data_IF_512532662528
#
_entry.id   IF_512532662528
#
_cell.length_a   1.000
_cell.length_b   1.000
_cell.length_c   1.000
_cell.angle_alpha   90.00
_cell.angle_beta   90.00
_cell.angle_gamma   90.00
#
_symmetry.space_group_name_H-M   'P 1'
#
loop_
_entity.id
_entity.type
_entity.pdbx_description
1 polymer ?
#
# COMPACT_ATOMS: atom_id res chain seq x y z
N UNK A 1 -0.35 -14.64 2.53
CA UNK A 1 0.04 -13.38 2.05
C UNK A 1 -1.46 -12.39 1.76
N UNK A 2 -1.68 -11.14 3.05
CA UNK A 2 -2.32 -10.55 2.74
C UNK A 2 -2.09 -9.59 2.18
N UNK A 3 -3.51 -9.02 1.20
CA UNK A 3 -3.33 -8.08 -0.05
C UNK A 3 -4.62 -7.12 0.36
N UNK A 4 -4.49 -5.51 1.17
CA UNK A 4 -5.01 -4.62 1.08
C UNK A 4 -5.57 -4.05 -0.45
N UNK A 5 -4.72 -4.27 -1.47
CA UNK A 5 -4.81 -2.79 -2.63
C UNK A 5 -5.93 -3.52 -3.07
N UNK A 6 -7.25 -3.20 -3.93
CA UNK A 6 -7.84 -3.12 -4.60
C UNK A 6 -7.21 -3.41 -6.23
N UNK A 7 -8.26 -3.82 -6.93
CA UNK A 7 -7.63 -4.31 -8.55
C UNK A 7 -7.42 -2.24 -9.04
N UNK A 8 -6.79 -2.17 -9.81
CA UNK A 8 -7.00 -0.96 -10.66
C UNK A 8 -8.21 -0.93 -11.59
N UNK A 9 -8.74 -0.59 -11.52
CA UNK A 9 -9.89 -0.35 -13.02
C UNK A 9 -9.70 0.87 -13.57
N UNK A 10 -10.55 1.13 -15.05
CA UNK A 10 -10.02 2.29 -15.42
C UNK A 10 -11.27 3.17 -14.69
N UNK A 11 -12.43 2.84 -14.29
CA UNK A 11 -13.19 3.98 -13.03
C UNK A 11 -12.33 4.47 -12.61
N UNK A 12 -11.34 3.52 -11.50
CA UNK A 12 -10.94 4.01 -10.66
C UNK A 12 -9.52 4.68 -10.95
N UNK A 13 -8.83 4.53 -12.12
CA UNK A 13 -8.00 5.46 -12.73
C UNK A 13 -8.71 7.08 -12.93
N UNK A 14 -9.53 7.16 -13.15
CA UNK A 14 -10.03 7.97 -13.80
C UNK A 14 -10.65 8.41 -12.12
N UNK A 15 -11.14 8.34 -11.52
CA UNK A 15 -11.60 9.04 -10.63
C UNK A 15 -10.35 9.34 -9.60
N UNK A 16 -9.30 8.95 -9.55
CA UNK A 16 -7.76 9.45 -9.06
C UNK A 16 -7.37 10.69 -10.36
N UNK A 17 -7.19 10.55 -11.07
CA UNK A 17 -6.85 11.76 -12.14
C UNK A 17 -7.96 12.80 -12.20
N UNK A 18 -9.38 12.52 -11.78
CA UNK A 18 -9.77 14.03 -11.46
C UNK A 18 -9.79 14.18 -9.82
N UNK A 19 -9.37 13.46 -9.16
CA UNK A 19 -9.15 14.04 -7.66
C UNK A 19 -7.47 14.96 -7.69
N UNK A 20 -6.87 14.75 -8.89
CA UNK A 20 -6.19 16.17 -9.03
C UNK A 20 -4.81 14.84 -9.25
N UNK A 21 -4.91 13.50 -9.45
CA UNK A 21 -3.54 13.14 -9.27
C UNK A 21 -3.12 13.45 -10.72
N UNK A 22 -1.52 13.35 -10.57
CA UNK A 22 -1.25 13.45 -11.97
C UNK A 22 0.38 12.65 -12.13
N UNK A 23 0.79 12.24 -11.15
CA UNK A 23 2.18 11.61 -10.78
C UNK A 23 1.73 9.99 -10.74
N UNK A 24 2.37 8.85 -11.71
CA UNK A 24 2.01 7.41 -11.06
C UNK A 24 2.67 6.45 -11.18
N UNK A 25 3.13 5.98 -10.03
CA UNK A 25 4.42 5.18 -9.62
C UNK A 25 3.54 3.93 -10.14
N UNK A 26 4.80 3.55 -10.65
CA UNK A 26 4.21 1.63 -11.08
C UNK A 26 5.61 0.99 -10.35
N UNK A 27 5.78 -0.19 -9.73
CA UNK A 27 6.50 -1.18 -8.89
C UNK A 27 5.94 -2.36 -9.25
N UNK A 28 6.96 -3.17 -8.91
CA UNK A 28 7.00 -4.81 -9.00
C UNK A 28 5.97 -5.32 -8.09
N UNK A 29 4.88 -5.96 -7.91
CA UNK A 29 4.33 -6.27 -6.31
C UNK A 29 3.87 -7.90 -6.28
N UNK A 30 5.02 -8.16 -5.26
CA UNK A 30 5.18 -9.84 -4.91
C UNK A 30 4.17 -9.97 -4.21
N UNK A 31 3.19 -9.45 -3.67
CA UNK A 31 2.12 -9.68 -2.72
C UNK A 31 0.93 -10.04 -3.63
N UNK A 32 0.82 -9.43 -4.49
CA UNK A 32 -0.12 -9.53 -5.22
C UNK A 32 0.15 -10.72 -6.36
N UNK A 33 1.22 -11.46 -6.28
CA UNK A 33 1.70 -12.34 -7.17
C UNK A 33 0.85 -13.41 -7.41
N UNK A 34 0.60 -14.19 -8.27
CA UNK A 34 -0.06 -15.92 -8.30
C UNK A 34 0.88 -16.57 -9.27
N UNK A 35 0.63 -17.98 -9.25
CA UNK A 35 1.29 -19.09 -10.18
C UNK A 35 1.14 -18.50 -11.26
N UNK A 36 -0.16 -18.20 -11.43
CA UNK A 36 -0.76 -18.06 -12.95
C UNK A 36 -0.79 -17.12 -14.08
N UNK A 37 0.19 -15.99 -12.93
CA UNK A 37 -0.05 -14.61 -13.53
C UNK A 37 1.31 -14.89 -14.39
N UNK A 38 1.83 -13.70 -15.30
CA UNK A 38 3.43 -13.74 -15.73
C UNK A 38 4.15 -12.13 -14.89
N UNK A 39 3.22 -11.30 -14.27
CA UNK A 39 3.73 -10.31 -13.19
C UNK A 39 2.53 -9.58 -12.40
N UNK A 40 2.59 -9.10 -11.53
CA UNK A 40 1.44 -8.54 -10.42
C UNK A 40 2.80 -6.96 -10.35
N UNK A 41 1.83 -5.89 -10.36
CA UNK A 41 2.07 -4.95 -10.21
C UNK A 41 0.83 -3.74 -9.10
N UNK A 42 2.02 -2.73 -8.76
CA UNK A 42 1.32 -2.04 -7.37
C UNK A 42 1.72 -0.49 -8.41
N UNK A 43 0.16 0.48 -8.48
CA UNK A 43 0.51 1.44 -8.79
C UNK A 43 -0.12 2.63 -7.32
N UNK A 44 0.28 3.86 -7.48
CA UNK A 44 0.37 4.47 -6.47
C UNK A 44 0.35 6.18 -7.26
N UNK A 45 -0.88 6.82 -6.78
CA UNK A 45 -0.94 7.99 -7.42
C UNK A 45 -0.56 9.15 -6.64
N UNK A 46 0.02 9.94 -7.34
CA UNK A 46 0.10 10.99 -6.57
C UNK A 46 -0.15 12.48 -6.75
N UNK A 47 -0.52 13.73 -6.27
CA UNK A 47 -0.89 15.04 -6.90
C UNK A 47 0.30 15.73 -7.82
N UNK A 48 -0.04 16.85 -8.18
CA UNK A 48 1.18 17.48 -8.48
C UNK A 48 2.21 17.96 -7.89
N UNK A 49 1.66 18.79 -6.76
CA UNK A 49 2.24 19.12 -5.69
C UNK A 49 3.31 18.55 -5.19
N UNK A 50 2.89 16.72 -5.15
CA UNK A 50 4.07 15.91 -4.42
C UNK A 50 5.21 14.68 -4.88
N UNK A 51 5.39 16.38 -5.88
CA UNK A 51 6.52 15.96 -7.11
C UNK A 51 8.02 15.06 -5.89
N UNK A 52 8.51 15.85 -4.92
CA UNK A 52 9.48 15.22 -4.07
C UNK A 52 9.48 13.46 -3.62
N UNK A 53 7.71 13.77 -2.81
CA UNK A 53 7.50 12.45 -2.72
C UNK A 53 7.51 11.34 -3.75
N UNK A 54 7.74 11.65 -5.13
CA UNK A 54 7.86 10.90 -6.52
C UNK A 54 8.76 10.44 -6.74
N UNK A 55 10.33 11.30 -5.73
CA UNK A 55 10.90 11.12 -6.50
C UNK A 55 11.81 10.16 -5.35
N UNK A 56 11.49 10.72 -3.93
CA UNK A 56 11.53 9.82 -3.27
C UNK A 56 11.66 8.39 -2.89
N UNK A 57 9.96 7.97 -3.57
CA UNK A 57 9.10 7.06 -4.11
C UNK A 57 10.32 5.97 -5.54
N UNK A 58 10.65 6.68 -5.94
CA UNK A 58 11.14 6.25 -7.26
C UNK A 58 13.00 5.48 -7.22
N UNK A 59 13.43 6.64 -5.84
CA UNK A 59 14.32 6.32 -5.72
C UNK A 59 14.77 4.75 -4.69
N UNK A 60 14.02 4.62 -4.14
CA UNK A 60 13.45 3.34 -3.19
C UNK A 60 12.95 2.26 -4.40
N UNK A 61 12.81 1.93 -5.53
CA UNK A 61 12.65 0.98 -6.76
C UNK A 61 13.84 1.19 -7.99
N UNK A 62 15.02 1.78 -7.09
CA UNK A 62 16.33 1.71 -8.28
C UNK A 62 16.58 0.20 -8.56
N UNK A 63 16.36 -0.69 -8.27
CA UNK A 63 16.62 -2.22 -8.23
C UNK A 63 15.46 -3.04 -9.25
N UNK A 64 13.97 -2.65 -9.26
CA UNK A 64 12.46 -2.75 -10.02
C UNK A 64 13.00 -2.37 -11.48
N UNK A 65 13.48 -3.46 -12.08
CA UNK A 65 13.30 -3.57 -13.83
C UNK A 65 11.55 -2.61 -13.80
N UNK A 66 10.72 -3.11 -13.32
CA UNK A 66 9.67 -2.61 -14.12
C UNK A 66 9.35 -1.65 -13.14
N UNK A 67 10.16 -0.98 -12.58
CA UNK A 67 9.47 0.58 -12.26
C UNK A 67 9.33 1.64 -13.38
N UNK A 68 8.12 2.53 -13.26
CA UNK A 68 7.94 3.16 -14.13
C UNK A 68 7.10 4.78 -13.66
N UNK A 69 7.54 5.49 -13.96
CA UNK A 69 7.05 7.11 -13.53
C UNK A 69 6.12 7.53 -14.79
N UNK A 70 4.81 7.55 -14.49
CA UNK A 70 3.25 7.90 -15.95
C UNK A 70 3.23 9.16 -15.05
N UNK A 71 2.93 10.36 -16.04
CA UNK A 71 2.63 11.70 -15.82
C UNK A 71 1.13 11.51 -16.72
N UNK A 72 -0.07 11.65 -15.89
CA UNK A 72 -1.64 11.60 -16.46
C UNK A 72 -1.26 13.17 -17.69
N UNK A 73 -0.66 13.83 -17.52
CA UNK A 73 -0.75 15.30 -18.89
C UNK A 73 -0.03 15.11 -19.55
N UNK A 74 0.74 13.74 -20.17
CA UNK A 74 1.52 13.12 -21.04
C UNK A 74 -0.18 12.22 -21.96
N UNK A 75 -0.52 12.25 -23.22
CA UNK A 75 -1.43 11.07 -23.20
C UNK A 75 -1.13 9.96 -23.65
N UNK A 76 0.40 9.38 -24.20
CA UNK A 76 0.73 8.32 -24.35
C UNK A 76 1.18 7.74 -23.01
N UNK A 77 1.07 8.42 -21.85
CA UNK A 77 1.38 7.78 -20.45
C UNK A 77 0.11 7.35 -20.24
N UNK A 78 -1.26 8.43 -19.96
CA UNK A 78 -2.47 8.36 -19.54
C UNK A 78 -3.19 7.14 -20.81
N UNK A 79 -2.81 6.82 -21.31
CA UNK A 79 -2.92 5.61 -22.40
C UNK A 79 -3.10 4.64 -22.17
N UNK A 80 -1.35 4.50 -21.75
CA UNK A 80 -0.97 3.35 -20.99
C UNK A 80 -1.13 2.76 -19.58
N UNK A 81 -1.64 3.82 -19.05
CA UNK A 81 -2.21 3.71 -17.15
C UNK A 81 -3.65 3.55 -17.46
N UNK A 82 -4.37 3.69 -19.27
CA UNK A 82 -5.17 3.17 -19.11
C UNK A 82 -5.78 1.60 -19.91
N UNK A 83 -4.79 1.47 -20.23
CA UNK A 83 -3.93 0.00 -20.81
C UNK A 83 -3.65 -1.26 -19.30
N UNK A 84 -3.33 -0.80 -18.22
CA UNK A 84 -2.59 -0.92 -17.38
C UNK A 84 -4.04 -1.66 -15.90
N UNK A 85 -4.90 -0.18 -16.66
CA UNK A 85 -6.17 -0.42 -15.53
C UNK A 85 -7.64 -1.01 -16.42
N UNK A 86 -6.92 -1.51 -17.33
CA UNK A 86 -7.61 -2.66 -17.98
C UNK A 86 -7.52 -4.37 -17.83
N UNK A 87 -6.78 -4.31 -17.00
CA UNK A 87 -6.09 -5.90 -16.34
C UNK A 87 -5.99 -6.82 -18.05
N UNK A 88 -5.01 -6.21 -18.34
CA UNK A 88 -4.35 -7.40 -19.85
C UNK A 88 -3.75 -8.72 -19.18
N UNK A 89 -4.17 -9.63 -20.14
CA UNK A 89 -3.98 -11.43 -19.72
C UNK A 89 -2.78 -11.55 -19.27
N UNK A 90 -2.61 -12.43 -18.36
CA UNK A 90 -1.89 -12.42 -17.17
C UNK A 90 -0.97 -11.27 -16.55
N UNK A 91 -1.98 -10.68 -16.22
CA UNK A 91 -1.20 -9.12 -15.50
C UNK A 91 -2.21 -8.82 -14.43
N UNK A 92 -1.81 -9.10 -13.29
CA UNK A 92 -2.78 -8.09 -12.28
C UNK A 92 -2.08 -6.65 -11.90
N UNK A 93 -3.03 -5.80 -11.93
CA UNK A 93 -2.59 -4.23 -11.58
C UNK A 93 -3.21 -3.71 -10.42
N UNK A 94 -2.93 -3.48 -9.16
CA UNK A 94 -2.91 -2.91 -7.96
C UNK A 94 -2.96 -1.27 -7.98
N UNK A 95 -3.95 -0.82 -6.98
CA UNK A 95 -3.66 0.37 -6.87
C UNK A 95 -3.32 0.30 -5.30
N UNK A 96 -2.61 1.47 -4.86
CA UNK A 96 -2.12 1.68 -3.59
C UNK A 96 -2.92 2.88 -3.07
N UNK A 97 -4.44 2.66 -2.68
CA UNK A 97 -5.12 3.38 -1.58
C UNK A 97 -4.54 3.54 -0.40
N UNK A 98 -4.84 5.05 0.11
CA UNK A 98 -4.18 4.64 2.10
C UNK A 98 -5.21 3.66 2.55
N UNK A 99 -4.81 2.94 2.71
CA UNK A 99 -5.11 2.02 3.75
C UNK A 99 -5.36 2.68 4.97
N UNK A 100 -6.60 2.97 5.27
CA UNK A 100 -7.05 4.08 6.62
C UNK A 100 -6.54 3.71 7.95
N UNK A 101 -6.56 3.89 8.97
CA UNK A 101 -6.47 4.10 10.82
C UNK A 101 -7.52 3.36 11.00
N UNK A 102 -8.85 2.94 10.02
CA UNK A 102 -10.16 2.23 10.54
C UNK A 102 -9.94 0.57 9.99
N UNK A 103 -8.85 0.59 9.34
CA UNK A 103 -8.50 -0.99 8.98
C UNK A 103 -9.10 -2.08 9.96
N UNK A 104 -9.82 -3.06 9.51
CA UNK A 104 -10.37 -3.97 10.55
C UNK A 104 -9.49 -5.13 10.11
N UNK A 105 -8.22 -5.67 10.84
CA UNK A 105 -7.40 -6.97 10.24
C UNK A 105 -8.92 -8.24 10.37
N UNK A 106 -8.39 -8.85 9.27
CA UNK A 106 -9.67 -10.28 9.64
C UNK A 106 -8.69 -11.17 10.46
N UNK A 107 -9.71 -12.03 11.20
CA UNK A 107 -9.56 -12.85 12.67
C UNK A 107 -8.00 -13.18 12.80
N UNK A 108 -7.30 -13.96 11.34
CA UNK A 108 -5.51 -14.35 11.90
C UNK A 108 -4.99 -13.30 11.91
N UNK A 109 -4.95 -12.32 11.60
CA UNK A 109 -4.01 -11.45 11.71
C UNK A 109 -4.18 -10.62 13.23
N UNK A 110 -5.86 -10.39 13.48
CA UNK A 110 -5.83 -9.76 14.78
C UNK A 110 -5.10 -10.65 15.95
N UNK A 111 -5.63 -12.18 15.75
CA UNK A 111 -4.79 -13.01 16.49
C UNK A 111 -3.44 -12.68 16.55
N UNK A 112 -2.46 -12.68 15.49
CA UNK A 112 -1.20 -12.28 15.04
C UNK A 112 -0.53 -11.10 15.61
N UNK A 113 -1.26 -10.00 15.60
CA UNK A 113 -1.10 -8.95 16.29
C UNK A 113 -1.02 -8.71 17.27
N UNK A 114 -1.68 -9.15 18.37
CA UNK A 114 -2.08 -9.65 19.30
C UNK A 114 -1.09 -10.62 20.43
N UNK A 115 -0.46 -11.43 19.57
CA UNK A 115 0.86 -12.48 20.52
C UNK A 115 1.88 -11.78 20.02
N UNK A 116 2.28 -10.82 18.71
CA UNK A 116 3.39 -9.80 18.85
C UNK A 116 3.24 -8.91 19.89
N UNK A 117 2.35 -7.91 19.61
CA UNK A 117 1.87 -7.29 21.48
C UNK A 117 2.23 -7.23 22.31
N UNK A 118 1.77 -8.77 23.05
CA UNK A 118 2.14 -9.88 24.08
C UNK A 118 3.49 -9.16 24.13
N UNK A 119 4.23 -10.40 23.35
CA UNK A 119 5.82 -10.94 23.42
C UNK A 119 6.65 -9.60 23.57
N UNK A 120 6.39 -8.25 22.74
CA UNK A 120 7.26 -7.16 22.55
C UNK A 120 6.86 -6.24 23.39
N UNK A 121 5.94 -6.22 23.82
CA UNK A 121 5.26 -4.85 24.82
C UNK A 121 4.56 -5.22 25.51
N UNK A 122 4.87 -5.82 26.54
CA UNK A 122 4.08 -6.72 27.82
C UNK A 122 3.23 -5.63 28.98
N UNK A 123 4.35 -4.49 28.76
CA UNK A 123 3.61 -3.62 29.41
C UNK A 123 2.37 -2.54 28.82
N UNK A 124 1.62 -2.36 27.00
CA UNK A 124 1.21 -1.98 27.24
C UNK A 124 -0.33 -2.66 27.39
N UNK A 125 -0.32 -4.26 28.14
CA UNK A 125 -1.54 -4.51 28.76
C UNK A 125 -2.09 -4.41 30.19
N UNK A 126 -1.25 -4.29 31.08
CA UNK A 126 -0.54 -4.38 32.23
C UNK A 126 -1.20 -3.53 33.32
N UNK A 127 -1.92 -2.50 32.80
CA UNK A 127 -3.31 -1.55 33.82
C UNK A 127 -4.02 -1.78 33.07
N UNK A 128 -5.70 -1.47 33.82
CA UNK A 128 -6.82 -1.98 33.55
C UNK A 128 -7.06 -0.23 32.95
N UNK A 129 -6.29 0.87 32.88
CA UNK A 129 -6.10 1.86 32.26
C UNK A 129 -6.61 2.33 31.05
N UNK A 130 -7.90 2.00 30.40
CA UNK A 130 -8.64 2.97 29.34
C UNK A 130 -8.27 3.04 28.06
N UNK A 131 -6.76 2.94 27.76
CA UNK A 131 -6.34 3.03 26.37
C UNK A 131 -6.01 2.06 25.51
N UNK A 132 -7.26 1.43 24.80
CA UNK A 132 -7.27 0.77 23.69
C UNK A 132 -5.90 0.75 22.67
N UNK A 133 -5.53 -0.06 22.12
CA UNK A 133 -4.35 -0.12 21.42
C UNK A 133 -5.07 0.15 20.46
N UNK A 134 -4.55 1.36 19.29
CA UNK A 134 -4.94 1.33 17.66
C UNK A 134 -4.16 0.77 17.36
N UNK A 135 -4.95 -0.04 16.42
CA UNK A 135 -3.65 -0.85 15.13
C UNK A 135 -4.32 0.20 13.71
N UNK A 136 -3.19 0.33 13.34
CA UNK A 136 -4.06 0.82 11.23
C UNK A 136 -2.83 0.17 10.79
N UNK A 137 -3.24 -0.38 9.37
CA UNK A 137 -2.20 -0.65 8.38
C UNK A 137 -2.00 0.40 7.30
N UNK A 138 -0.92 0.82 7.45
CA UNK A 138 -0.18 2.14 6.95
C UNK A 138 0.97 1.35 5.57
N UNK A 139 0.77 2.22 4.42
CA UNK A 139 1.32 1.81 3.34
C UNK A 139 2.58 2.44 3.20
N UNK A 140 3.71 2.74 2.93
CA UNK A 140 4.80 3.48 2.29
C UNK A 140 5.40 3.39 1.35
N UNK A 141 5.31 3.51 -0.22
CA UNK A 141 6.23 3.22 -1.26
C UNK A 141 5.80 1.81 -1.53
N UNK A 142 4.61 1.85 -1.16
CA UNK A 142 3.96 -0.12 -1.55
C UNK A 142 4.43 -1.01 -1.08
N UNK A 143 5.14 -0.74 0.47
CA UNK A 143 5.48 -1.49 1.57
C UNK A 143 4.09 -1.45 2.55
N UNK A 144 3.71 -2.42 3.20
CA UNK A 144 2.80 -2.55 4.33
C UNK A 144 3.36 -2.69 5.91
N UNK A 145 2.98 -1.66 6.78
CA UNK A 145 3.40 -1.53 7.76
C UNK A 145 2.53 -1.30 9.03
N UNK A 146 2.37 -2.00 9.73
CA UNK A 146 1.38 -1.66 11.19
C UNK A 146 2.25 -0.92 11.57
N UNK A 147 1.16 0.23 12.44
CA UNK A 147 1.51 1.12 13.18
C UNK A 147 0.24 0.97 14.27
N UNK A 148 1.21 1.04 15.83
CA UNK A 148 0.06 0.76 16.90
C UNK A 148 0.35 2.37 17.43
N UNK A 149 -0.56 2.48 18.03
CA UNK A 149 -1.05 3.90 18.53
C UNK A 149 -1.06 3.63 20.52
N UNK A 150 -0.58 3.85 21.53
CA UNK A 150 -0.90 3.77 22.40
C UNK A 150 -0.37 4.66 23.46
N UNK A 151 -1.24 5.69 23.70
CA UNK A 151 -0.75 6.42 24.82
C UNK A 151 -0.47 7.98 24.12
N UNK A 152 1.09 7.64 24.19
CA UNK A 152 1.77 9.04 23.45
C UNK A 152 3.24 8.15 22.91
N UNK A 153 2.69 6.75 22.84
CA UNK A 153 3.96 5.96 21.95
C UNK A 153 3.51 6.06 20.60
N UNK A 154 4.10 5.74 19.43
CA UNK A 154 3.73 5.51 18.31
C UNK A 154 4.75 4.58 17.81
N UNK A 155 4.60 3.17 17.59
CA UNK A 155 5.64 2.19 17.39
C UNK A 155 5.07 1.26 15.54
N UNK A 156 5.87 1.49 14.61
CA UNK A 156 5.95 0.92 13.23
C UNK A 156 6.77 -0.59 13.26
N UNK A 157 6.03 -1.54 12.85
CA UNK A 157 6.78 -2.50 11.83
C UNK A 157 6.45 -2.74 10.76
N UNK A 158 7.10 -3.34 9.82
CA UNK A 158 6.96 -4.05 8.45
C UNK A 158 5.91 -5.26 8.70
N UNK A 159 4.46 -5.38 7.99
CA UNK A 159 3.44 -6.37 8.08
C UNK A 159 3.83 -7.57 8.32
N UNK A 160 5.36 -7.92 7.10
CA UNK A 160 5.73 -9.15 7.30
C UNK A 160 6.43 -9.87 8.61
N UNK A 161 6.47 -8.76 9.43
CA UNK A 161 6.81 -9.06 10.77
C UNK A 161 5.73 -10.43 11.46
N UNK A 162 4.32 -9.78 11.18
CA UNK A 162 3.36 -11.01 11.66
C UNK A 162 2.80 -11.82 10.36
N UNK A 163 3.38 -12.06 9.35
CA UNK A 163 2.61 -12.95 8.40
C UNK A 163 3.36 -14.46 8.93
#
# INVERSE_FOLDING_TARGET
MYNPFPLLTRRLLMDQVKKGKRWFVRQTFSRGMREQLTAAFLIRGYKEEERAQVEEHMATLQQDGNAFLYDAKIPVHLEKLGKAAGQPVGYEVFYAAKVGTDWQPPELYERRIRDYIRQHHPNWRVRGDGGGIRVGLHEIFGELFLKFHHRREEYMIPFDTIE
#
